data_IF_087963061697
#
_entry.id   IF_087963061697
#
_cell.length_a   1.000
_cell.length_b   1.000
_cell.length_c   1.000
_cell.angle_alpha   90.00
_cell.angle_beta   90.00
_cell.angle_gamma   90.00
#
_symmetry.space_group_name_H-M   'P 1'
#
loop_
_entity.id
_entity.type
_entity.pdbx_description
1 polymer ?
#
# COMPACT_ATOMS: atom_id res chain seq x y z
N UNK A 1 -40.62 -67.55 11.53
CA UNK A 1 -39.73 -66.02 12.26
C UNK A 1 -39.94 -66.26 13.55
N UNK A 2 -39.17 -66.70 14.46
CA UNK A 2 -39.62 -66.99 16.02
C UNK A 2 -39.21 -65.43 16.84
N UNK A 3 -39.99 -65.22 18.24
CA UNK A 3 -39.92 -64.15 18.51
C UNK A 3 -38.56 -63.81 19.11
N UNK A 4 -37.66 -64.75 18.88
CA UNK A 4 -36.29 -64.40 19.48
C UNK A 4 -35.66 -64.11 17.82
N UNK A 5 -35.96 -63.95 16.88
CA UNK A 5 -35.95 -63.48 15.76
C UNK A 5 -36.18 -62.36 15.32
N UNK A 6 -37.04 -62.06 15.65
CA UNK A 6 -37.58 -60.84 16.23
C UNK A 6 -37.57 -59.72 16.90
N UNK A 7 -37.11 -60.09 17.82
CA UNK A 7 -36.60 -59.01 18.92
C UNK A 7 -34.98 -58.91 18.38
N UNK A 8 -34.26 -59.92 17.89
CA UNK A 8 -33.00 -59.53 17.11
C UNK A 8 -32.76 -58.42 16.18
N UNK A 9 -33.80 -58.42 15.48
CA UNK A 9 -34.42 -57.32 13.92
C UNK A 9 -34.63 -56.23 14.39
N UNK A 10 -35.52 -56.09 15.98
CA UNK A 10 -35.62 -54.79 16.15
C UNK A 10 -34.37 -54.09 16.78
N UNK A 11 -33.63 -54.93 17.85
CA UNK A 11 -32.58 -54.35 18.03
C UNK A 11 -31.50 -53.56 16.91
N UNK A 12 -31.90 -54.78 16.28
CA UNK A 12 -30.51 -54.16 14.94
C UNK A 12 -31.49 -52.76 14.25
N UNK A 13 -32.38 -52.74 14.14
CA UNK A 13 -32.76 -51.70 13.46
C UNK A 13 -32.79 -50.55 14.40
N UNK A 14 -32.97 -50.47 15.83
CA UNK A 14 -33.04 -49.39 16.65
C UNK A 14 -31.53 -49.04 16.96
N UNK A 15 -30.36 -49.79 16.86
CA UNK A 15 -29.23 -49.12 17.01
C UNK A 15 -29.12 -48.85 15.58
N UNK A 16 -29.40 -49.10 14.85
CA UNK A 16 -29.29 -48.17 13.03
C UNK A 16 -29.45 -47.12 13.23
N UNK A 17 -30.74 -47.26 13.80
CA UNK A 17 -31.70 -46.04 13.93
C UNK A 17 -31.01 -44.79 14.70
N UNK A 18 -30.59 -45.58 15.82
CA UNK A 18 -30.06 -44.26 16.70
C UNK A 18 -28.67 -43.57 16.43
N UNK A 19 -27.66 -44.59 15.38
CA UNK A 19 -26.52 -43.65 14.81
C UNK A 19 -27.07 -42.82 13.98
N UNK A 20 -28.11 -43.30 12.86
CA UNK A 20 -27.86 -42.29 11.90
C UNK A 20 -28.69 -41.09 12.06
N UNK A 21 -29.77 -40.91 13.38
CA UNK A 21 -29.73 -39.74 13.81
C UNK A 21 -28.47 -39.02 14.59
N UNK A 22 -27.97 -40.12 15.23
CA UNK A 22 -26.69 -39.20 15.92
C UNK A 22 -25.96 -38.21 14.83
N UNK A 23 -25.80 -39.39 13.73
CA UNK A 23 -24.75 -38.86 12.42
C UNK A 23 -25.55 -37.84 11.97
N UNK A 24 -26.48 -37.17 11.99
CA UNK A 24 -27.32 -36.06 11.11
C UNK A 24 -26.44 -35.25 11.70
N UNK A 25 -26.80 -34.45 13.20
CA UNK A 25 -26.39 -33.43 13.48
C UNK A 25 -25.25 -32.46 12.29
N UNK A 26 -24.26 -33.49 12.27
CA UNK A 26 -22.96 -33.23 11.44
C UNK A 26 -23.12 -32.26 10.04
N UNK A 27 -24.24 -33.09 9.63
CA UNK A 27 -24.60 -33.10 7.98
C UNK A 27 -25.37 -31.44 7.88
N UNK A 28 -26.64 -31.36 8.86
CA UNK A 28 -26.82 -29.99 8.70
C UNK A 28 -26.42 -28.81 9.66
N UNK A 29 -25.07 -28.69 10.16
CA UNK A 29 -24.23 -28.03 10.74
C UNK A 29 -23.16 -27.48 9.55
N UNK A 30 -22.82 -25.98 9.18
CA UNK A 30 -21.86 -25.61 8.45
C UNK A 30 -20.66 -26.28 9.12
N UNK A 31 -19.80 -26.75 8.26
CA UNK A 31 -18.53 -27.20 8.93
C UNK A 31 -17.56 -25.63 8.92
N UNK A 32 -17.32 -25.61 10.30
CA UNK A 32 -16.57 -23.94 10.71
C UNK A 32 -15.48 -23.96 9.78
N UNK A 33 -14.19 -24.80 8.98
CA UNK A 33 -13.29 -24.65 8.36
C UNK A 33 -13.85 -23.98 7.12
N UNK A 34 -15.07 -24.27 6.55
CA UNK A 34 -15.67 -23.73 5.15
C UNK A 34 -15.68 -22.18 5.10
N UNK A 35 -15.90 -21.81 6.20
CA UNK A 35 -15.78 -20.05 6.44
C UNK A 35 -14.93 -19.57 6.28
N UNK A 36 -14.61 -18.68 4.91
CA UNK A 36 -13.85 -18.04 4.45
C UNK A 36 -13.92 -16.53 5.45
N UNK A 37 -12.54 -16.32 5.96
CA UNK A 37 -12.67 -15.24 6.48
C UNK A 37 -11.03 -14.49 6.37
N UNK A 38 -11.17 -13.03 6.42
CA UNK A 38 -9.97 -12.44 6.33
C UNK A 38 -8.70 -13.04 7.32
N UNK A 39 -8.32 -13.99 7.26
CA UNK A 39 -7.08 -14.37 8.54
C UNK A 39 -6.15 -13.31 8.45
N UNK A 40 -5.59 -12.39 7.88
CA UNK A 40 -4.63 -11.40 8.14
C UNK A 40 -4.99 -10.32 8.02
N UNK A 41 -4.30 -9.07 8.19
CA UNK A 41 -4.12 -7.48 8.24
C UNK A 41 -5.33 -6.68 7.21
N UNK A 42 -4.99 -7.43 6.26
CA UNK A 42 -5.88 -6.81 4.83
C UNK A 42 -6.81 -7.65 4.39
N UNK A 43 -7.97 -6.96 3.97
CA UNK A 43 -9.02 -7.91 3.24
C UNK A 43 -9.08 -9.24 2.38
N UNK A 44 -9.94 -9.49 1.99
CA UNK A 44 -10.37 -10.07 0.34
C UNK A 44 -11.19 -9.68 -0.39
N UNK A 45 -11.29 -9.75 -1.37
CA UNK A 45 -12.15 -9.20 -2.50
C UNK A 45 -12.18 -10.15 -3.62
N UNK A 46 -13.34 -10.52 -3.91
CA UNK A 46 -13.26 -10.88 -5.81
C UNK A 46 -14.33 -10.01 -6.42
N UNK A 47 -13.45 -9.74 -7.62
CA UNK A 47 -13.72 -9.00 -8.36
C UNK A 47 -13.60 -9.68 -10.01
N UNK A 48 -14.66 -9.93 -10.48
CA UNK A 48 -14.74 -10.83 -12.30
C UNK A 48 -13.86 -11.84 -11.71
N UNK A 49 -12.72 -12.01 -12.81
CA UNK A 49 -12.11 -12.88 -12.24
C UNK A 49 -10.67 -12.49 -11.70
N UNK A 50 -10.79 -11.38 -11.34
CA UNK A 50 -9.36 -11.04 -9.69
C UNK A 50 -9.88 -11.59 -8.55
N UNK A 51 -9.07 -11.98 -7.86
CA UNK A 51 -8.97 -12.53 -6.36
C UNK A 51 -8.02 -12.10 -5.74
N UNK A 52 -8.68 -10.70 -5.16
CA UNK A 52 -7.95 -9.91 -4.01
C UNK A 52 -7.54 -10.43 -2.80
N UNK A 53 -6.54 -10.66 -2.18
CA UNK A 53 -5.87 -11.10 -1.25
C UNK A 53 -4.92 -10.56 0.01
N UNK A 54 -5.12 -9.89 1.17
CA UNK A 54 -4.31 -9.74 2.32
C UNK A 54 -4.37 -8.08 1.94
N UNK A 55 -5.36 -7.32 0.61
CA UNK A 55 -5.39 -6.00 0.54
C UNK A 55 -5.48 -5.03 1.85
N UNK A 56 -4.13 -4.12 1.80
CA UNK A 56 -4.10 -3.12 2.99
C UNK A 56 -3.10 -2.10 1.82
N UNK A 57 -3.56 -1.12 2.92
CA UNK A 57 -2.26 0.33 2.62
C UNK A 57 -1.49 0.54 3.64
N UNK A 58 -0.48 1.04 3.65
CA UNK A 58 0.70 1.42 4.28
C UNK A 58 1.28 2.84 3.91
N UNK A 59 0.74 3.79 4.95
CA UNK A 59 1.17 4.94 5.10
C UNK A 59 1.35 5.78 6.40
N UNK A 60 2.34 6.76 6.66
CA UNK A 60 2.58 6.97 7.24
C UNK A 60 1.28 8.46 8.03
N UNK A 61 0.53 8.86 7.27
CA UNK A 61 -0.43 9.73 7.19
C UNK A 61 -1.68 9.49 6.24
N UNK A 62 -2.70 10.33 6.96
CA UNK A 62 -3.89 10.58 6.36
C UNK A 62 -3.43 11.06 4.42
N UNK A 63 -2.58 12.52 4.60
CA UNK A 63 -2.30 12.99 3.88
C UNK A 63 -1.42 12.91 2.58
N UNK A 64 -0.93 11.51 3.22
CA UNK A 64 0.68 11.16 3.14
C UNK A 64 0.27 9.68 1.58
N UNK A 65 1.26 9.91 1.15
CA UNK A 65 1.74 8.75 -0.33
C UNK A 65 0.95 7.10 0.68
N UNK A 66 0.05 6.59 0.09
CA UNK A 66 -0.06 5.18 0.75
C UNK A 66 0.35 4.19 -0.59
N UNK A 67 1.18 2.96 0.07
CA UNK A 67 1.75 1.93 -0.80
C UNK A 67 0.41 0.40 -0.30
N UNK A 68 -0.54 0.04 -1.47
CA UNK A 68 -1.11 -0.72 -1.77
C UNK A 68 -0.18 -2.07 -1.21
N UNK A 69 -0.49 -2.77 -0.28
CA UNK A 69 0.33 -3.79 -0.35
C UNK A 69 -0.80 -5.66 -0.71
N UNK A 70 -0.38 -6.68 -0.62
CA UNK A 70 -0.70 -7.82 -0.75
C UNK A 70 -0.75 -8.94 -2.01
N UNK A 71 -1.95 -9.13 -2.63
CA UNK A 71 -1.65 -9.95 -3.80
C UNK A 71 -3.23 -10.19 -4.39
N UNK A 72 -3.20 -10.32 -5.71
CA UNK A 72 -4.08 -10.71 -6.90
C UNK A 72 -3.33 -11.41 -7.91
N UNK A 73 -4.89 -12.86 -7.80
CA UNK A 73 -4.92 -13.62 -8.43
C UNK A 73 -5.69 -13.55 -9.65
N UNK A 74 -5.31 -13.69 -10.94
CA UNK A 74 -6.30 -13.61 -11.79
C UNK A 74 -6.08 -15.20 -12.49
N UNK A 75 -7.68 -15.74 -12.81
CA UNK A 75 -8.07 -16.94 -12.79
C UNK A 75 -8.92 -17.02 -14.08
N UNK A 76 -8.64 -15.92 -14.67
CA UNK A 76 -9.04 -16.04 -16.22
C UNK A 76 -7.95 -16.79 -17.42
N UNK A 77 -8.17 -16.27 -18.83
CA UNK A 77 -7.03 -17.20 -19.62
C UNK A 77 -6.67 -16.07 -20.41
N UNK A 78 -6.91 -14.34 -19.84
CA UNK A 78 -6.27 -13.63 -20.67
C UNK A 78 -5.61 -12.43 -19.75
N UNK A 79 -4.66 -11.79 -19.89
CA UNK A 79 -4.50 -10.77 -18.56
C UNK A 79 -5.06 -9.82 -18.64
N UNK A 80 -5.27 -9.19 -17.01
CA UNK A 80 -6.37 -8.48 -16.94
C UNK A 80 -5.74 -7.16 -16.06
N UNK A 81 -6.04 -5.88 -16.41
CA UNK A 81 -5.50 -4.56 -15.57
C UNK A 81 -6.38 -4.62 -14.50
N UNK A 82 -5.90 -4.40 -13.06
CA UNK A 82 -6.55 -3.98 -11.98
C UNK A 82 -6.38 -2.42 -11.54
N UNK A 83 -7.58 -1.32 -11.87
CA UNK A 83 -7.48 -0.33 -11.52
C UNK A 83 -8.02 0.39 -10.06
N UNK A 84 -7.23 0.57 -9.40
CA UNK A 84 -7.66 0.90 -8.13
C UNK A 84 -7.59 2.67 -7.72
N UNK A 85 -9.43 3.15 -6.83
CA UNK A 85 -9.09 4.62 -7.02
C UNK A 85 -8.99 4.73 -5.53
N UNK A 86 -8.57 5.87 -4.97
CA UNK A 86 -8.27 5.92 -4.04
C UNK A 86 -9.03 7.69 -3.71
N UNK A 87 -9.05 8.25 -2.01
CA UNK A 87 -9.17 9.16 -2.32
C UNK A 87 -8.68 10.46 -2.89
N UNK A 88 -9.66 11.24 -3.18
CA UNK A 88 -9.30 12.67 -3.61
C UNK A 88 -8.53 12.38 -5.06
N UNK A 89 -8.92 11.99 -5.83
CA UNK A 89 -9.08 11.27 -7.38
C UNK A 89 -7.33 10.26 -7.33
N UNK A 90 -6.79 10.14 -6.11
CA UNK A 90 -5.76 9.35 -6.02
C UNK A 90 -5.88 8.03 -7.01
N UNK A 91 -5.26 7.39 -7.55
CA UNK A 91 -5.08 5.96 -8.36
C UNK A 91 -3.72 5.17 -8.68
N UNK A 92 -3.58 3.89 -8.73
CA UNK A 92 -2.80 3.27 -9.26
C UNK A 92 -3.50 2.01 -10.05
N UNK A 93 -2.41 1.37 -10.90
CA UNK A 93 -3.07 0.19 -11.93
C UNK A 93 -1.51 -0.71 -11.72
N UNK A 94 -2.37 -1.89 -11.55
CA UNK A 94 -1.52 -3.39 -11.61
C UNK A 94 -2.27 -4.41 -12.80
N UNK A 95 -0.94 -4.72 -13.16
CA UNK A 95 -1.09 -5.91 -14.43
C UNK A 95 -1.20 -7.14 -13.24
N UNK A 96 -1.83 -8.09 -14.11
CA UNK A 96 -1.86 -9.45 -14.08
C UNK A 96 -2.34 -10.39 -15.07
N UNK A 97 -0.99 -10.91 -15.04
CA UNK A 97 -1.17 -12.05 -15.93
C UNK A 97 -2.52 -13.09 -15.73
N UNK A 98 -2.65 -13.81 -17.15
CA UNK A 98 -3.18 -14.87 -17.19
C UNK A 98 -2.89 -16.03 -16.68
N UNK A 99 -3.91 -16.94 -15.13
CA UNK A 99 -3.90 -17.72 -14.52
C UNK A 99 -2.40 -17.61 -13.49
N UNK A 100 -2.00 -16.26 -13.11
CA UNK A 100 -0.96 -16.09 -12.25
C UNK A 100 -1.29 -15.08 -11.55
N UNK A 101 -0.71 -14.97 -10.53
CA UNK A 101 -0.69 -14.06 -9.24
C UNK A 101 0.41 -12.98 -9.59
N UNK A 102 -0.10 -11.55 -8.92
CA UNK A 102 1.17 -10.45 -8.59
C UNK A 102 1.17 -9.81 -7.76
N UNK A 103 2.28 -10.23 -7.03
CA UNK A 103 2.52 -9.55 -4.97
C UNK A 103 2.51 -8.11 -5.31
N UNK A 104 2.18 -7.45 -5.00
CA UNK A 104 2.21 -6.14 -4.70
C UNK A 104 3.36 -5.71 -3.32
N UNK A 105 3.96 -6.51 -2.84
CA UNK A 105 4.48 -6.73 -1.64
C UNK A 105 6.46 -5.97 -2.34
N UNK A 106 6.22 -6.88 -3.84
CA UNK A 106 7.70 -6.70 -3.90
C UNK A 106 8.04 -5.01 -4.57
N UNK A 107 8.92 -4.47 -4.59
CA UNK A 107 9.98 -3.41 -4.99
C UNK A 107 9.79 -2.83 -6.31
N UNK A 108 9.93 -3.74 -7.39
CA UNK A 108 9.87 -3.53 -8.92
C UNK A 108 8.00 -3.13 -8.94
N UNK A 109 7.48 -1.93 -9.40
CA UNK A 109 6.59 -1.84 -9.69
C UNK A 109 5.12 -1.76 -8.73
N UNK A 110 5.43 -0.99 -7.35
CA UNK A 110 4.83 -0.46 -6.54
C UNK A 110 4.12 0.24 -6.66
N UNK A 111 2.11 -0.40 -5.98
CA UNK A 111 1.22 0.29 -6.23
C UNK A 111 0.89 1.48 -5.60
N UNK A 112 1.37 2.57 -6.20
CA UNK A 112 1.29 3.93 -4.76
C UNK A 112 0.07 4.46 -5.37
N UNK A 113 -0.56 4.86 -4.37
CA UNK A 113 -1.58 5.96 -3.98
C UNK A 113 -0.99 7.59 -3.88
N UNK A 114 -1.28 8.52 -4.63
CA UNK A 114 -0.94 9.47 -3.72
C UNK A 114 -1.50 10.01 -2.54
N UNK A 115 -2.31 9.67 -1.91
CA UNK A 115 -2.85 9.78 -0.83
C UNK A 115 -3.01 8.64 0.01
N UNK A 116 -3.41 8.24 0.96
CA UNK A 116 -3.64 6.68 1.38
C UNK A 116 -5.11 7.32 2.12
N UNK A 117 -5.82 8.63 2.25
CA UNK A 117 -7.17 8.87 2.47
C UNK A 117 -7.62 8.53 3.66
N UNK A 118 -7.08 8.15 4.47
CA UNK A 118 -7.25 7.83 6.17
C UNK A 118 -6.40 7.72 6.82
N UNK A 119 -6.46 8.01 8.35
CA UNK A 119 -5.33 8.14 9.41
C UNK A 119 -4.39 6.31 9.54
N UNK A 120 -3.72 6.05 9.53
CA UNK A 120 -3.71 4.52 9.93
C UNK A 120 -4.51 4.26 11.46
N UNK A 121 -4.96 2.71 11.14
CA UNK A 121 -5.98 2.15 11.75
C UNK A 121 -7.64 2.53 11.31
N UNK A 122 -7.57 2.97 10.39
CA UNK A 122 -8.62 3.36 10.16
C UNK A 122 -9.05 2.99 8.51
N UNK A 123 -10.38 2.52 8.42
CA UNK A 123 -11.05 1.75 6.53
C UNK A 123 -11.41 2.42 6.27
N UNK A 124 -10.62 2.91 4.98
CA UNK A 124 -10.97 3.53 3.52
C UNK A 124 -11.62 3.22 2.91
N UNK A 125 -12.68 3.72 1.91
CA UNK A 125 -13.06 3.24 0.52
C UNK A 125 -12.39 3.39 -0.67
N UNK A 126 -12.24 1.83 -1.21
CA UNK A 126 -11.17 2.01 -2.37
C UNK A 126 -12.32 1.63 -3.42
N UNK A 127 -12.55 2.07 -4.59
CA UNK A 127 -13.14 1.44 -5.67
C UNK A 127 -11.93 1.18 -6.13
N UNK A 128 -12.70 -0.69 -6.43
CA UNK A 128 -11.60 -1.27 -7.68
C UNK A 128 -11.97 -1.47 -8.78
N UNK A 129 -11.87 -1.62 -9.94
CA UNK A 129 -12.21 -1.84 -11.58
C UNK A 129 -11.11 -2.73 -11.86
N UNK A 130 -11.84 -3.70 -13.22
CA UNK A 130 -10.95 -4.36 -13.86
C UNK A 130 -11.51 -4.29 -15.36
N UNK A 131 -10.64 -4.71 -16.54
CA UNK A 131 -10.42 -4.35 -17.77
C UNK A 131 -11.08 -5.61 -18.50
N UNK A 132 -11.22 -7.03 -17.81
CA UNK A 132 -11.22 -8.08 -18.51
C UNK A 132 -12.91 -8.44 -18.89
N UNK A 133 -13.59 -8.58 -17.28
CA UNK A 133 -14.96 -8.25 -17.91
C UNK A 133 -15.64 -6.59 -17.12
N UNK A 134 -15.42 -5.39 -17.33
CA UNK A 134 -15.46 -4.09 -16.68
C UNK A 134 -16.72 -4.51 -15.68
N UNK A 135 -16.31 -4.88 -14.71
CA UNK A 135 -16.98 -5.02 -13.52
C UNK A 135 -16.08 -4.00 -12.64
N UNK A 136 -16.93 -3.58 -11.47
CA UNK A 136 -16.11 -2.54 -10.44
C UNK A 136 -17.03 -2.64 -9.36
N UNK A 137 -16.10 -2.53 -8.37
CA UNK A 137 -16.86 -2.47 -6.41
C UNK A 137 -16.06 -1.67 -5.39
N UNK A 138 -16.77 -1.36 -4.75
CA UNK A 138 -16.19 -0.45 -3.80
C UNK A 138 -15.77 -1.25 -1.99
N UNK A 139 -14.46 -1.47 -1.94
CA UNK A 139 -13.95 -2.42 -0.82
C UNK A 139 -13.49 -1.54 0.57
N UNK A 140 -13.36 -1.83 1.82
CA UNK A 140 -12.99 -1.16 2.91
C UNK A 140 -11.71 -2.01 2.90
N UNK A 141 -11.00 -0.88 2.96
CA UNK A 141 -9.48 -1.11 3.06
C UNK A 141 -8.79 -0.81 4.10
N UNK A 142 -8.08 -1.42 5.23
CA UNK A 142 -7.29 -1.12 6.22
C UNK A 142 -5.91 0.24 5.97
N UNK A 143 -5.70 0.59 6.42
CA UNK A 143 -4.29 1.63 6.38
C UNK A 143 -3.58 1.44 7.57
N UNK A 144 -2.23 1.09 7.44
CA UNK A 144 -1.55 0.23 8.40
C UNK A 144 -0.61 1.19 8.38
N UNK A 145 0.72 1.58 9.45
CA UNK A 145 1.72 2.20 9.45
C UNK A 145 2.88 1.45 9.47
N UNK A 146 4.08 2.27 9.84
CA UNK A 146 5.45 1.15 9.73
C UNK A 146 5.91 1.41 11.56
N UNK A 147 4.86 1.77 12.68
CA UNK A 147 4.90 1.20 13.67
C UNK A 147 4.80 -0.48 14.07
N UNK A 148 4.44 -1.02 13.08
CA UNK A 148 5.05 -2.63 13.10
C UNK A 148 5.89 -2.69 12.21
N UNK A 149 7.02 -3.71 12.72
CA UNK A 149 8.21 -3.56 12.10
C UNK A 149 8.18 -4.15 10.12
N UNK A 150 7.24 -5.02 10.23
CA UNK A 150 6.82 -6.06 8.84
C UNK A 150 6.22 -5.10 7.99
N UNK A 151 5.97 -3.54 8.22
CA UNK A 151 5.43 -3.01 7.49
C UNK A 151 6.26 -1.68 7.17
N UNK A 152 7.28 -1.72 7.74
CA UNK A 152 8.39 -1.12 7.64
C UNK A 152 8.90 -0.18 6.00
N UNK A 153 9.55 -1.17 5.44
CA UNK A 153 9.82 -1.44 3.89
C UNK A 153 9.08 -1.49 3.45
N UNK A 154 7.62 -1.05 3.24
CA UNK A 154 6.64 -0.96 2.46
C UNK A 154 5.92 0.57 2.61
N UNK A 155 6.56 1.25 3.50
CA UNK A 155 5.83 2.79 3.50
C UNK A 155 6.59 3.64 2.06
N UNK A 156 5.66 4.33 1.51
CA UNK A 156 6.21 5.06 0.12
C UNK A 156 6.95 6.35 0.52
N UNK A 157 8.21 6.32 0.59
CA UNK A 157 9.45 7.44 0.37
C UNK A 157 8.48 8.03 -0.55
N UNK A 158 8.40 9.62 -0.71
CA UNK A 158 8.11 10.64 -1.39
C UNK A 158 9.05 11.07 -2.48
N UNK A 159 8.84 9.62 -3.51
CA UNK A 159 9.84 10.08 -4.60
C UNK A 159 10.40 11.50 -4.97
N UNK A 160 11.40 11.55 -4.41
CA UNK A 160 12.53 13.16 -4.53
C UNK A 160 12.12 13.16 -6.22
N UNK A 161 10.88 14.23 -5.54
CA UNK A 161 10.87 15.22 -6.97
C UNK A 161 11.98 15.84 -7.69
N UNK A 162 12.76 15.26 -8.96
CA UNK A 162 13.67 15.84 -9.90
C UNK A 162 14.53 17.27 -9.39
N UNK A 163 15.83 16.59 -8.53
CA UNK A 163 16.52 17.31 -8.20
C UNK A 163 16.59 18.93 -8.62
N UNK A 164 15.67 19.64 -8.90
CA UNK A 164 15.83 20.92 -9.35
C UNK A 164 17.54 21.74 -8.80
N UNK A 165 18.30 20.91 -10.02
CA UNK A 165 20.08 21.31 -10.63
C UNK A 165 19.95 23.02 -9.95
N UNK A 166 20.20 23.66 -8.40
CA UNK A 166 20.74 25.01 -8.62
C UNK A 166 21.21 24.94 -9.63
N UNK A 167 20.93 25.91 -10.37
CA UNK A 167 21.60 26.95 -11.85
C UNK A 167 22.44 27.70 -11.14
N UNK A 168 23.30 27.69 -10.26
CA UNK A 168 24.36 28.50 -10.39
C UNK A 168 24.66 29.90 -10.98
N UNK A 169 24.05 31.07 -10.46
CA UNK A 169 24.10 32.09 -11.01
C UNK A 169 25.59 32.28 -10.82
N UNK A 170 26.13 33.28 -11.79
CA UNK A 170 27.41 33.84 -11.61
C UNK A 170 28.72 33.52 -11.32
N UNK A 171 29.52 32.80 -12.25
CA UNK A 171 30.87 33.21 -12.21
C UNK A 171 31.63 34.36 -12.70
N UNK A 172 32.05 35.48 -11.64
CA UNK A 172 32.81 36.31 -11.74
C UNK A 172 34.16 35.87 -11.26
N UNK A 173 35.01 35.76 -12.14
CA UNK A 173 36.39 35.46 -11.98
C UNK A 173 37.36 36.66 -11.67
N UNK A 174 38.43 36.30 -10.76
CA UNK A 174 39.51 37.29 -10.65
C UNK A 174 40.67 36.59 -10.71
N UNK A 175 41.53 37.03 -11.87
CA UNK A 175 42.56 36.08 -11.68
C UNK A 175 43.83 37.19 -11.25
N UNK A 176 44.71 35.96 -10.57
CA UNK A 176 46.04 36.83 -9.64
C UNK A 176 47.03 37.41 -10.59
N UNK A 177 47.42 38.00 -9.85
CA UNK A 177 48.74 38.93 -10.75
C UNK A 177 50.20 38.64 -10.68
N UNK A 178 50.79 39.13 -10.97
CA UNK A 178 52.64 39.80 -10.71
C UNK A 178 52.55 41.07 -11.48
N UNK A 179 53.57 41.91 -11.16
CA UNK A 179 55.23 41.44 -10.44
C UNK A 179 55.29 42.82 -10.09
N UNK A 180 56.21 42.78 -9.26
CA UNK A 180 57.57 43.87 -8.92
C UNK A 180 57.63 45.40 -9.27
N UNK A 181 58.10 46.48 -8.64
CA UNK A 181 58.31 47.58 -9.07
C UNK A 181 58.79 48.29 -7.69
N UNK A 182 59.80 48.66 -7.18
CA UNK A 182 60.25 49.53 -6.06
C UNK A 182 59.96 51.48 -5.75
N UNK A 183 60.74 51.24 -4.75
CA UNK A 183 61.26 52.78 -4.44
C UNK A 183 59.96 53.86 -3.61
N UNK A 184 60.14 54.21 -2.17
CA UNK A 184 60.37 55.55 -1.59
C UNK A 184 59.64 56.42 -1.09
N UNK A 185 59.00 56.34 0.16
CA UNK A 185 59.29 57.80 1.13
C UNK A 185 58.04 58.73 0.96
N UNK A 186 57.19 58.90 2.13
CA UNK A 186 57.01 59.94 2.32
C UNK A 186 55.78 60.09 3.27
N UNK A 187 56.31 59.98 4.95
CA UNK A 187 55.38 61.06 5.94
C UNK A 187 55.44 62.55 5.56
N UNK A 188 54.66 63.22 5.70
CA UNK A 188 53.58 63.75 7.00
C UNK A 188 52.07 64.10 7.25
N UNK A 189 52.09 63.58 8.74
CA UNK A 189 50.71 64.69 9.08
C UNK A 189 50.41 65.97 8.26
N UNK A 190 49.01 66.21 8.98
CA UNK A 190 48.20 67.35 9.37
C UNK A 190 46.75 67.12 9.90
N UNK A 191 46.33 67.46 11.11
CA UNK A 191 45.25 68.07 11.63
C UNK A 191 44.78 69.23 11.33
N UNK A 192 43.72 69.20 10.86
CA UNK A 192 43.05 70.32 11.25
C UNK A 192 41.05 70.04 11.51
N UNK A 193 40.72 70.23 12.63
CA UNK A 193 39.00 70.58 12.92
C UNK A 193 38.41 72.19 12.61
N UNK A 194 37.70 72.29 12.10
CA UNK A 194 36.59 72.93 12.25
C UNK A 194 35.59 72.50 11.67
N UNK A 195 34.04 72.63 12.09
CA UNK A 195 32.74 73.98 12.47
C UNK A 195 32.71 74.14 11.53
N UNK A 196 31.21 73.99 11.15
CA UNK A 196 29.79 74.23 10.93
C UNK A 196 29.59 76.13 10.33
N UNK A 197 28.78 76.18 9.49
CA UNK A 197 27.51 77.09 9.51
C UNK A 197 26.68 77.30 7.86
N UNK A 198 25.38 77.35 7.87
CA UNK A 198 25.08 77.86 7.12
C UNK A 198 25.01 78.69 6.31
N UNK A 199 24.83 79.06 4.76
CA UNK A 199 23.68 79.65 4.17
C UNK A 199 23.13 79.09 3.28
#
# INVERSE_FOLDING_TARGET
MNRAQRGKLALTAAALGASLLTAGCGYITPQQTSHQYSASDGIRADLGPLQLRNILIVSTGEDEPGRLIGAVYNSSSKDVKLTVNGAKGSQTQVSVKANSSTFLNEDSDAAILSTSGGKPGSLVDLKISENGTNVSSTVKVPVLDATLQEYKGYVPTPSASESATPSASSSASPSAGATSGATSSATPSATATATATSR
#
